data_IF_603643489257
#
_entry.id   IF_603643489257
#
_cell.length_a   1.000
_cell.length_b   1.000
_cell.length_c   1.000
_cell.angle_alpha   90.00
_cell.angle_beta   90.00
_cell.angle_gamma   90.00
#
_symmetry.space_group_name_H-M   'P 1'
#
loop_
_entity.id
_entity.type
_entity.pdbx_description
1 polymer ?
#
# COMPACT_ATOMS: atom_id res chain seq x y z
N UNK A 1 10.49 9.57 16.85
CA UNK A 1 9.79 9.25 15.40
C UNK A 1 10.85 8.06 14.68
N UNK A 2 10.98 7.03 13.85
CA UNK A 2 11.85 6.36 12.89
C UNK A 2 13.37 6.20 13.97
N UNK A 3 13.30 6.08 15.07
CA UNK A 3 14.65 5.54 16.13
C UNK A 3 15.85 6.62 15.80
N UNK A 4 14.92 7.66 15.75
CA UNK A 4 16.13 8.98 15.56
C UNK A 4 16.33 9.44 13.88
N UNK A 5 15.90 8.62 13.18
CA UNK A 5 16.14 8.65 11.30
C UNK A 5 15.15 9.60 11.19
N UNK A 6 15.96 10.84 10.23
CA UNK A 6 14.98 11.52 9.06
C UNK A 6 14.41 10.95 7.87
N UNK A 7 15.11 9.98 7.23
CA UNK A 7 14.47 9.55 6.45
C UNK A 7 13.94 7.87 6.69
N UNK A 8 12.63 7.97 5.67
CA UNK A 8 11.89 6.36 6.46
C UNK A 8 11.53 5.97 4.32
N UNK A 9 11.43 4.77 4.38
CA UNK A 9 11.06 4.40 3.05
C UNK A 9 9.57 3.37 3.28
N UNK A 10 8.99 3.81 2.59
CA UNK A 10 7.51 2.28 2.84
C UNK A 10 6.81 1.99 1.23
N UNK A 11 6.66 1.36 1.21
CA UNK A 11 6.03 0.32 0.51
C UNK A 11 4.40 -0.07 0.48
N UNK A 12 3.37 0.09 -0.57
CA UNK A 12 2.24 -0.37 -0.37
C UNK A 12 1.49 -0.75 -1.62
N UNK A 13 0.79 -2.04 -1.33
CA UNK A 13 0.73 -3.04 -2.58
C UNK A 13 -0.95 -3.23 -2.24
N UNK A 14 -1.63 -3.27 -3.29
CA UNK A 14 -3.18 -3.35 -3.15
C UNK A 14 -4.03 -5.21 -3.71
N UNK A 15 -5.00 -5.17 -3.46
CA UNK A 15 -5.55 -6.84 -3.85
C UNK A 15 -4.98 -8.06 -2.71
N UNK A 16 -3.69 -8.04 -2.40
CA UNK A 16 -3.49 -9.10 -1.90
C UNK A 16 -3.80 -10.23 -2.94
N UNK A 17 -3.33 -10.44 -3.39
CA UNK A 17 -3.31 -11.43 -4.79
C UNK A 17 -1.57 -12.65 -4.34
N UNK A 18 -1.65 -13.51 -5.59
CA UNK A 18 -0.77 -14.26 -5.69
C UNK A 18 0.47 -13.94 -5.95
N UNK A 19 0.63 -12.81 -6.24
CA UNK A 19 2.16 -12.55 -6.60
C UNK A 19 2.57 -11.61 -5.61
N UNK A 20 1.77 -10.97 -4.56
CA UNK A 20 2.65 -10.86 -3.41
C UNK A 20 3.28 -11.83 -2.57
N UNK A 21 3.20 -13.03 -2.87
CA UNK A 21 4.17 -13.74 -2.49
C UNK A 21 5.32 -14.06 -3.09
N UNK A 22 5.99 -13.44 -4.37
CA UNK A 22 7.23 -13.31 -4.43
C UNK A 22 7.52 -11.77 -4.56
N UNK A 23 6.82 -10.69 -3.91
CA UNK A 23 7.02 -9.52 -3.49
C UNK A 23 7.46 -9.34 -2.54
N UNK A 24 6.29 -9.89 -1.61
CA UNK A 24 7.29 -10.14 0.17
C UNK A 24 8.35 -10.66 0.11
N UNK A 25 9.05 -12.30 -0.49
CA UNK A 25 10.33 -12.45 -0.75
C UNK A 25 11.41 -11.72 -0.89
N UNK A 26 10.96 -10.89 -2.20
CA UNK A 26 11.85 -9.79 -2.27
C UNK A 26 12.02 -8.93 -1.57
N UNK A 27 11.31 -8.13 -0.87
CA UNK A 27 11.23 -7.22 -0.11
C UNK A 27 12.35 -7.88 1.19
N UNK A 28 11.84 -9.10 1.71
CA UNK A 28 12.34 -9.48 2.47
C UNK A 28 13.76 -9.71 2.35
N UNK A 29 13.88 -10.04 0.89
CA UNK A 29 15.71 -10.29 0.84
C UNK A 29 16.41 -9.25 0.65
N UNK A 30 15.81 -7.86 0.66
CA UNK A 30 16.30 -6.81 0.88
C UNK A 30 16.25 -6.18 1.83
N UNK A 31 15.77 -6.45 3.00
CA UNK A 31 15.14 -6.04 4.59
C UNK A 31 14.08 -5.31 4.04
N UNK A 32 13.26 -4.87 3.22
CA UNK A 32 12.76 -3.67 3.28
C UNK A 32 10.97 -4.43 3.48
N UNK A 33 10.48 -2.95 3.65
CA UNK A 33 9.23 -3.80 4.75
C UNK A 33 7.97 -3.40 3.63
N UNK A 34 6.87 -3.97 3.73
CA UNK A 34 5.55 -3.12 2.92
C UNK A 34 4.20 -3.27 3.42
N UNK A 35 3.14 -2.75 3.01
CA UNK A 35 2.19 -2.71 3.53
C UNK A 35 1.38 -3.55 2.04
N UNK A 36 -0.08 -4.62 2.43
CA UNK A 36 -0.93 -5.05 1.60
C UNK A 36 -2.02 -4.62 1.95
N UNK A 37 -2.74 -4.22 1.17
CA UNK A 37 -3.84 -3.40 1.18
C UNK A 37 -5.00 -4.55 0.58
N UNK A 38 -5.52 -5.53 1.98
CA UNK A 38 -6.45 -6.51 1.32
C UNK A 38 -8.25 -6.27 1.26
N UNK A 39 -9.16 -7.12 0.02
CA UNK A 39 -10.38 -7.20 0.20
C UNK A 39 -10.34 -8.46 1.14
N UNK A 40 -11.47 -8.44 2.36
CA UNK A 40 -11.62 -9.98 2.87
C UNK A 40 -12.25 -10.96 2.61
N UNK A 41 -13.65 -9.99 1.74
CA UNK A 41 -14.83 -11.04 1.62
C UNK A 41 -14.29 -11.52 -0.12
N UNK A 42 -13.04 -10.88 -0.72
CA UNK A 42 -12.46 -11.86 -2.00
C UNK A 42 -11.25 -12.94 -1.76
N UNK A 43 -10.81 -13.07 -0.47
CA UNK A 43 -9.91 -13.53 -0.20
C UNK A 43 -10.16 -15.13 -0.49
N UNK A 44 -9.01 -15.90 -1.28
CA UNK A 44 -9.55 -17.04 -2.21
C UNK A 44 -10.04 -17.33 -2.81
N UNK A 45 -10.73 -15.91 -3.77
CA UNK A 45 -11.21 -16.16 -4.77
C UNK A 45 -10.50 -16.19 -5.96
N UNK A 46 -10.20 -17.14 -7.38
CA UNK A 46 -9.56 -17.07 -8.24
C UNK A 46 -10.30 -16.02 -9.21
N UNK A 47 -9.50 -15.24 -9.70
CA UNK A 47 -9.59 -13.88 -10.87
C UNK A 47 -8.45 -13.86 -12.29
N UNK A 48 -9.05 -13.01 -13.13
CA UNK A 48 -8.03 -12.74 -13.96
C UNK A 48 -8.72 -11.28 -14.62
N UNK A 49 -7.13 -10.73 -15.03
CA UNK A 49 -7.27 -9.39 -15.66
C UNK A 49 -6.61 -9.42 -16.99
N UNK A 50 -6.86 -8.17 -17.47
CA UNK A 50 -5.79 -7.70 -18.49
C UNK A 50 -5.24 -6.90 -18.16
N UNK A 51 -4.25 -6.44 -18.60
CA UNK A 51 -2.99 -5.79 -18.29
C UNK A 51 -2.28 -5.25 -19.48
N UNK A 52 -1.92 -4.80 -19.83
CA UNK A 52 -1.03 -4.27 -20.62
C UNK A 52 -1.04 -5.34 -21.84
N UNK A 53 -2.12 -5.43 -22.17
CA UNK A 53 -2.59 -6.72 -23.70
C UNK A 53 -2.04 -8.02 -23.03
N UNK A 54 -1.45 -8.02 -21.72
CA UNK A 54 -1.44 -9.32 -21.72
C UNK A 54 -2.17 -9.66 -20.17
N UNK A 55 -2.81 -11.27 -20.18
CA UNK A 55 -3.51 -11.76 -19.60
C UNK A 55 -2.81 -12.17 -18.01
N UNK A 56 -3.43 -11.62 -16.87
CA UNK A 56 -2.46 -11.83 -16.01
C UNK A 56 -3.61 -12.56 -14.92
N UNK A 57 -3.07 -13.60 -13.95
CA UNK A 57 -3.61 -14.13 -12.77
C UNK A 57 -4.26 -12.88 -11.84
N UNK A 58 -5.18 -12.74 -11.12
CA UNK A 58 -5.54 -12.01 -10.42
C UNK A 58 -6.51 -13.01 -8.98
N UNK A 59 -5.70 -13.96 -8.93
CA UNK A 59 -5.87 -14.96 -7.84
C UNK A 59 -5.95 -14.35 -6.31
N UNK A 60 -6.51 -14.03 -5.72
CA UNK A 60 -6.81 -13.75 -4.32
C UNK A 60 -6.06 -14.47 -3.12
N UNK A 61 -5.28 -14.14 -2.38
CA UNK A 61 -4.54 -15.56 -0.99
C UNK A 61 -5.41 -16.05 -0.49
N UNK A 62 -5.80 -17.02 -0.17
CA UNK A 62 -6.48 -18.15 0.83
C UNK A 62 -6.36 -17.33 1.96
N UNK A 63 -7.78 -17.23 2.66
CA UNK A 63 -7.59 -16.24 4.45
C UNK A 63 -6.75 -16.93 5.20
N UNK A 64 -6.30 -18.73 5.14
CA UNK A 64 -5.63 -18.92 6.09
C UNK A 64 -4.02 -18.89 5.88
N UNK A 65 -3.72 -18.13 4.74
CA UNK A 65 -2.25 -18.20 5.01
C UNK A 65 -2.26 -16.36 4.62
N UNK A 66 -2.78 -15.65 5.11
CA UNK A 66 -2.26 -14.44 5.58
C UNK A 66 -1.64 -14.12 6.25
N UNK A 67 -1.90 -14.63 7.86
CA UNK A 67 -0.55 -14.21 8.59
C UNK A 67 0.49 -15.32 8.54
N UNK A 68 0.97 -15.68 7.57
CA UNK A 68 2.20 -16.49 7.27
C UNK A 68 2.34 -15.63 6.11
N UNK A 69 2.00 -15.07 4.55
CA UNK A 69 2.63 -14.65 3.63
C UNK A 69 3.40 -13.40 4.00
N UNK A 70 2.39 -12.51 5.06
CA UNK A 70 2.45 -11.09 5.31
C UNK A 70 3.39 -11.35 6.53
N UNK A 71 3.57 -12.19 7.09
CA UNK A 71 4.75 -11.99 8.33
C UNK A 71 6.13 -11.20 8.35
N UNK A 72 5.80 -10.08 9.07
CA UNK A 72 6.86 -8.92 9.08
C UNK A 72 6.35 -7.89 8.76
N UNK A 73 5.33 -7.94 7.88
CA UNK A 73 4.84 -6.67 7.25
C UNK A 73 3.26 -6.38 7.61
N UNK A 74 2.67 -5.66 7.10
CA UNK A 74 1.64 -4.99 7.31
C UNK A 74 0.27 -5.74 6.77
N UNK A 75 -0.61 -5.70 6.87
CA UNK A 75 -1.88 -6.26 6.22
C UNK A 75 -2.74 -4.68 6.64
N UNK A 76 -3.29 -4.42 5.58
CA UNK A 76 -4.22 -3.05 5.95
C UNK A 76 -5.12 -3.42 4.95
N UNK A 77 -6.15 -2.63 5.07
CA UNK A 77 -7.73 -2.68 4.36
C UNK A 77 -8.07 -2.00 3.13
N UNK A 78 -8.70 -3.08 2.55
CA UNK A 78 -8.91 -2.11 0.76
C UNK A 78 -10.63 -2.59 0.60
N UNK A 79 -11.08 -2.23 1.39
CA UNK A 79 -12.83 -2.52 1.81
C UNK A 79 -13.06 -4.32 1.40
N UNK A 80 -13.95 -4.40 1.51
CA UNK A 80 -14.88 -5.89 1.37
C UNK A 80 -14.46 -6.60 0.11
N UNK A 81 -15.04 -6.02 -0.83
CA UNK A 81 -15.42 -6.07 -2.29
C UNK A 81 -15.03 -5.02 -2.92
N UNK A 82 -14.22 -4.45 -2.97
CA UNK A 82 -13.44 -3.25 -3.87
C UNK A 82 -14.60 -2.26 -4.69
N UNK A 83 -15.73 -1.68 -4.25
CA UNK A 83 -16.77 -0.94 -4.67
C UNK A 83 -15.75 0.93 -4.94
N UNK A 84 -16.37 1.19 -5.92
CA UNK A 84 -15.85 2.83 -6.12
C UNK A 84 -16.61 3.77 -4.73
N UNK A 85 -15.83 3.71 -3.63
CA UNK A 85 -16.77 4.35 -2.48
C UNK A 85 -17.26 5.78 -3.03
N UNK A 86 -16.72 6.71 -3.67
CA UNK A 86 -17.62 7.58 -4.38
C UNK A 86 -18.83 7.86 -4.21
N UNK A 87 -19.72 6.92 -4.98
CA UNK A 87 -20.69 6.49 -6.17
C UNK A 87 -21.57 5.11 -4.63
N UNK A 88 -20.62 5.34 -3.60
CA UNK A 88 -21.45 4.10 -2.99
C UNK A 88 -22.20 4.73 -1.42
N UNK A 89 -23.68 4.31 -1.48
CA UNK A 89 -24.19 5.41 -0.27
C UNK A 89 -23.61 4.98 1.33
N UNK A 90 -24.12 5.66 2.19
CA UNK A 90 -22.66 6.48 3.52
C UNK A 90 -23.13 4.92 4.56
N UNK A 91 -23.90 4.31 4.71
CA UNK A 91 -23.86 3.54 5.11
C UNK A 91 -23.19 2.35 4.81
N UNK A 92 -23.09 1.91 3.31
CA UNK A 92 -22.10 0.91 3.18
C UNK A 92 -20.84 1.55 2.74
N UNK A 93 -20.43 2.29 2.36
CA UNK A 93 -18.98 2.56 2.95
C UNK A 93 -18.66 2.41 4.09
N UNK A 94 -19.39 2.79 5.33
CA UNK A 94 -18.75 2.23 6.91
C UNK A 94 -18.55 1.20 7.18
N UNK A 95 -19.84 -0.07 5.95
CA UNK A 95 -19.47 -1.17 6.07
C UNK A 95 -18.58 -2.17 4.98
N UNK A 96 -18.51 -0.87 4.12
CA UNK A 96 -17.27 -2.35 3.65
C UNK A 96 -15.69 -1.61 3.79
N UNK A 97 -15.71 -0.43 4.82
CA UNK A 97 -14.56 -0.29 5.47
C UNK A 97 -14.13 -1.33 6.14
N UNK A 98 -15.90 -0.81 7.59
CA UNK A 98 -15.23 -1.32 9.24
C UNK A 98 -15.24 -2.63 9.41
N UNK A 99 -16.04 -3.18 8.53
CA UNK A 99 -16.13 -4.56 8.29
C UNK A 99 -14.85 -5.25 7.84
N UNK A 100 -14.34 -4.92 6.80
CA UNK A 100 -13.27 -4.85 6.01
C UNK A 100 -12.17 -5.32 7.03
N UNK A 101 -11.94 -4.49 7.98
CA UNK A 101 -10.95 -3.83 8.74
C UNK A 101 -11.08 -4.50 10.01
N UNK A 102 -11.93 -5.05 10.53
CA UNK A 102 -12.58 -6.19 11.01
C UNK A 102 -11.99 -7.59 11.45
N UNK A 103 -12.18 -7.44 10.00
CA UNK A 103 -12.43 -9.20 9.60
C UNK A 103 -10.74 -9.88 8.99
N UNK A 104 -9.88 -8.45 8.56
CA UNK A 104 -8.18 -8.54 8.97
C UNK A 104 -7.62 -8.60 10.21
N UNK A 105 -8.00 -7.81 10.94
CA UNK A 105 -7.80 -7.85 12.26
C UNK A 105 -7.79 -9.07 12.77
N UNK A 106 -9.06 -9.87 12.73
CA UNK A 106 -9.31 -11.26 13.28
C UNK A 106 -8.14 -12.27 12.57
N UNK A 107 -7.81 -12.36 11.39
CA UNK A 107 -7.10 -12.95 10.52
C UNK A 107 -5.20 -12.71 11.09
N UNK A 108 -4.96 -11.42 11.17
CA UNK A 108 -3.52 -11.16 11.23
C UNK A 108 -3.65 -11.39 12.91
N UNK A 109 -4.40 -11.18 13.96
CA UNK A 109 -4.21 -11.39 15.06
C UNK A 109 -3.85 -9.73 15.58
N UNK A 110 -3.93 -8.71 15.00
CA UNK A 110 -3.67 -7.62 15.35
C UNK A 110 -4.74 -6.43 14.76
N UNK A 111 -4.86 -5.28 15.54
CA UNK A 111 -5.67 -4.47 15.33
C UNK A 111 -5.10 -3.52 13.91
N UNK A 112 -6.02 -4.02 12.64
CA UNK A 112 -5.71 -2.95 11.62
C UNK A 112 -6.52 -1.64 11.41
N UNK A 113 -5.40 -0.73 11.17
CA UNK A 113 -5.58 0.75 11.59
C UNK A 113 -5.40 1.48 10.16
N UNK A 114 -4.90 0.93 9.31
CA UNK A 114 -4.76 1.47 7.64
C UNK A 114 -5.54 1.25 6.83
N UNK A 115 -5.74 2.06 5.51
CA UNK A 115 -6.48 1.44 4.24
C UNK A 115 -5.69 2.17 3.05
N UNK A 116 -5.51 1.34 2.00
CA UNK A 116 -6.01 2.30 0.80
C UNK A 116 -7.27 2.43 0.12
N UNK A 117 -8.00 3.52 -0.23
CA UNK A 117 -8.71 3.58 -1.08
C UNK A 117 -8.76 2.52 -2.36
N UNK A 118 -9.86 1.96 -2.40
CA UNK A 118 -9.88 1.03 -3.59
C UNK A 118 -10.76 1.81 -5.18
N UNK A 119 -9.73 1.66 -6.51
CA UNK A 119 -10.63 1.91 -8.10
C UNK A 119 -9.90 3.16 -8.07
N UNK A 120 -9.48 3.44 -9.44
CA UNK A 120 -9.01 4.39 -9.56
C UNK A 120 -9.98 4.94 -10.83
N UNK A 121 -10.19 6.65 -11.07
CA UNK A 121 -11.28 7.36 -12.12
C UNK A 121 -10.45 8.78 -12.49
N UNK A 122 -10.41 9.41 -13.40
CA UNK A 122 -10.55 10.46 -13.54
C UNK A 122 -11.07 11.64 -12.29
N UNK A 123 -11.85 11.17 -11.86
CA UNK A 123 -12.35 11.88 -10.65
C UNK A 123 -12.05 11.31 -9.54
N UNK A 124 -10.75 10.91 -9.38
CA UNK A 124 -10.58 10.15 -7.94
C UNK A 124 -11.13 8.86 -7.67
N UNK A 125 -10.63 8.47 -6.78
CA UNK A 125 -10.77 7.26 -5.71
C UNK A 125 -11.71 7.52 -4.36
N UNK A 126 -11.91 8.75 -3.82
CA UNK A 126 -12.24 9.51 -2.60
C UNK A 126 -12.48 10.66 -2.71
N UNK A 127 -13.43 11.02 -1.76
CA UNK A 127 -13.85 12.53 -1.24
C UNK A 127 -13.97 13.21 -0.14
N UNK A 128 -14.22 14.55 0.20
CA UNK A 128 -14.21 14.75 1.47
C UNK A 128 -15.67 13.67 2.06
N UNK A 129 -16.46 13.45 1.46
CA UNK A 129 -17.48 13.04 1.88
C UNK A 129 -17.44 11.71 2.74
N UNK A 130 -16.43 10.86 1.75
CA UNK A 130 -16.03 9.48 2.42
C UNK A 130 -15.52 9.48 3.41
N UNK A 131 -13.67 10.50 2.93
CA UNK A 131 -13.26 10.82 4.48
C UNK A 131 -13.65 10.66 5.25
N UNK A 132 -14.59 11.78 5.61
CA UNK A 132 -15.70 12.40 6.74
C UNK A 132 -15.84 10.84 6.80
N UNK A 133 -16.67 9.93 6.51
CA UNK A 133 -17.69 9.08 6.78
C UNK A 133 -16.32 7.78 7.48
N UNK A 134 -14.86 7.94 6.85
CA UNK A 134 -14.05 6.81 7.70
C UNK A 134 -13.67 7.43 9.07
N UNK A 135 -13.52 8.44 9.22
CA UNK A 135 -12.68 9.50 10.44
C UNK A 135 -14.03 9.15 11.09
N UNK A 136 -15.32 9.32 11.31
CA UNK A 136 -16.31 9.36 11.81
C UNK A 136 -16.53 7.99 12.81
N UNK A 137 -16.49 6.78 11.57
CA UNK A 137 -17.45 6.11 11.98
C UNK A 137 -16.58 4.55 11.65
N UNK A 138 -15.37 4.52 11.66
CA UNK A 138 -14.63 3.68 11.16
C UNK A 138 -13.25 3.28 12.59
N UNK A 139 -12.47 2.65 12.94
CA UNK A 139 -10.90 2.23 13.75
C UNK A 139 -9.75 2.76 12.29
N UNK A 140 -10.27 3.38 11.25
CA UNK A 140 -9.14 3.54 10.49
C UNK A 140 -8.66 5.26 11.22
N UNK A 141 -7.11 4.60 10.97
CA UNK A 141 -6.26 5.59 11.07
C UNK A 141 -5.45 6.24 10.08
N UNK A 142 -4.96 5.92 8.77
CA UNK A 142 -4.94 6.55 7.86
C UNK A 142 -5.28 5.47 6.43
N UNK A 143 -5.43 6.37 5.31
CA UNK A 143 -6.05 6.32 4.35
C UNK A 143 -5.17 6.89 3.08
N UNK A 144 -4.78 6.14 2.01
CA UNK A 144 -3.88 6.43 0.58
C UNK A 144 -4.92 6.62 -0.35
N UNK A 145 -4.34 7.64 -1.08
CA UNK A 145 -5.14 7.58 -2.47
C UNK A 145 -4.30 7.32 -3.83
N UNK A 146 -5.02 7.09 -4.75
CA UNK A 146 -4.09 6.81 -5.87
C UNK A 146 -3.11 7.80 -6.91
N UNK A 147 -3.33 9.14 -6.44
CA UNK A 147 -2.56 9.97 -6.86
C UNK A 147 -1.29 9.93 -6.30
N UNK A 148 -0.17 10.46 -7.24
CA UNK A 148 0.93 11.04 -6.61
C UNK A 148 1.65 12.16 -6.29
N UNK A 149 2.85 13.01 -5.56
CA UNK A 149 2.71 13.99 -5.55
C UNK A 149 4.14 14.48 -5.85
N UNK A 150 5.22 13.56 -6.06
CA UNK A 150 6.48 13.66 -6.32
C UNK A 150 7.16 13.97 -4.96
N UNK A 151 6.37 14.54 -3.63
CA UNK A 151 7.01 15.20 -2.70
C UNK A 151 7.27 13.86 -1.99
N UNK A 152 8.40 14.12 -0.59
CA UNK A 152 8.70 13.01 1.00
C UNK A 152 8.35 14.12 2.00
N UNK A 153 7.70 15.12 2.03
CA UNK A 153 7.02 15.89 3.07
C UNK A 153 6.00 14.96 3.78
N UNK A 154 5.99 14.97 5.15
CA UNK A 154 4.61 14.12 5.75
C UNK A 154 3.84 14.96 5.77
N UNK A 155 2.65 14.53 5.29
CA UNK A 155 1.27 15.34 5.48
C UNK A 155 0.55 15.39 6.45
N UNK A 156 0.04 16.38 7.16
CA UNK A 156 -0.88 16.35 8.38
C UNK A 156 -1.88 15.66 8.24
N UNK A 157 -3.03 15.40 6.74
CA UNK A 157 -3.98 14.44 6.42
C UNK A 157 -3.52 13.41 6.36
N UNK A 158 -3.97 12.15 7.53
CA UNK A 158 -3.47 10.97 7.22
C UNK A 158 -4.32 10.03 6.31
N UNK A 159 -5.60 10.74 6.35
CA UNK A 159 -6.89 10.06 5.37
C UNK A 159 -6.85 10.59 4.37
N UNK A 160 -6.45 11.22 3.42
CA UNK A 160 -6.35 11.49 2.60
C UNK A 160 -4.66 11.56 1.73
N UNK A 161 -4.02 10.57 2.37
CA UNK A 161 -2.27 10.71 2.12
C UNK A 161 -2.30 10.61 0.53
N UNK A 162 -1.36 11.55 0.21
CA UNK A 162 -1.00 11.43 -1.32
C UNK A 162 0.33 10.76 -1.63
N UNK A 163 0.61 8.94 -2.22
CA UNK A 163 2.15 8.92 -2.36
C UNK A 163 3.04 9.81 -2.68
N UNK A 164 4.25 9.19 -3.08
CA UNK A 164 4.95 10.32 -3.63
C UNK A 164 5.11 9.73 -5.19
N UNK A 165 5.35 8.22 -5.56
CA UNK A 165 5.17 7.75 -6.79
C UNK A 165 4.49 6.11 -6.72
N UNK A 166 3.69 6.61 -7.83
CA UNK A 166 3.55 4.65 -8.33
C UNK A 166 4.65 4.02 -9.38
N UNK A 167 4.53 2.48 -8.37
CA UNK A 167 6.13 1.78 -9.50
C UNK A 167 5.80 1.98 -10.80
N UNK A 168 4.99 1.72 -11.84
CA UNK A 168 4.85 1.73 -12.63
C UNK A 168 5.55 3.22 -13.68
N UNK A 169 6.07 4.23 -12.89
CA UNK A 169 6.27 5.79 -13.41
C UNK A 169 8.03 5.35 -12.91
N UNK A 170 8.22 4.69 -13.50
CA UNK A 170 10.00 4.17 -13.68
C UNK A 170 10.73 4.51 -13.83
N UNK A 171 11.23 5.84 -14.82
CA UNK A 171 11.88 6.65 -14.36
C UNK A 171 12.17 7.80 -13.62
N UNK A 172 10.98 8.49 -12.92
CA UNK A 172 10.13 9.07 -12.11
C UNK A 172 10.61 8.51 -10.61
N UNK A 173 10.67 7.24 -10.84
CA UNK A 173 10.13 6.69 -9.14
C UNK A 173 12.05 6.48 -8.87
N UNK A 174 12.78 5.96 -10.29
CA UNK A 174 14.46 5.82 -9.90
C UNK A 174 15.15 6.98 -9.71
N UNK A 175 14.68 8.33 -10.42
CA UNK A 175 15.03 9.85 -10.15
C UNK A 175 15.28 10.13 -8.52
N UNK A 176 13.61 9.99 -8.17
CA UNK A 176 13.42 10.42 -7.31
C UNK A 176 14.03 9.58 -5.71
N UNK A 177 14.53 8.64 -6.34
CA UNK A 177 15.26 7.64 -5.14
C UNK A 177 16.62 7.95 -5.32
N UNK A 178 17.34 8.34 -6.14
CA UNK A 178 18.54 9.53 -6.16
C UNK A 178 18.72 10.07 -5.26
N UNK A 179 17.32 11.04 -5.46
CA UNK A 179 17.57 12.35 -4.87
C UNK A 179 17.07 12.14 -3.36
N UNK A 180 16.26 11.15 -3.05
CA UNK A 180 15.98 10.89 -1.86
C UNK A 180 17.25 10.26 -1.00
N UNK A 181 18.32 9.48 -1.55
CA UNK A 181 19.38 8.76 -0.98
C UNK A 181 20.43 9.61 -0.77
N UNK A 182 20.56 11.45 -1.81
CA UNK A 182 21.41 12.20 -1.64
C UNK A 182 20.65 12.89 -0.80
N UNK A 183 19.45 13.81 -0.51
CA UNK A 183 19.34 14.42 0.80
C UNK A 183 19.83 14.50 1.69
N UNK A 184 20.00 15.14 2.80
CA UNK A 184 20.24 15.43 4.05
C UNK A 184 18.96 16.59 5.18
N UNK A 185 17.81 15.79 4.79
CA UNK A 185 16.42 16.49 5.28
C UNK A 185 16.62 17.22 6.79
N UNK A 186 15.84 18.58 6.90
CA UNK A 186 15.69 18.86 8.42
C UNK A 186 14.87 18.42 9.07
N UNK A 187 13.66 18.69 8.29
CA UNK A 187 11.92 17.88 8.69
C UNK A 187 12.18 16.02 8.43
N UNK A 188 11.38 14.89 8.90
CA UNK A 188 10.90 14.04 8.35
C UNK A 188 10.52 14.17 7.12
N UNK A 189 11.51 12.96 6.43
CA UNK A 189 11.01 12.83 4.47
C UNK A 189 10.76 11.33 4.22
N UNK A 190 9.52 11.05 4.17
CA UNK A 190 9.03 9.77 3.55
C UNK A 190 8.59 9.45 2.30
N UNK A 191 9.65 8.25 1.92
CA UNK A 191 9.66 8.11 0.86
C UNK A 191 8.67 6.88 0.35
N UNK A 192 7.53 6.91 -0.30
CA UNK A 192 6.06 6.78 -0.41
C UNK A 192 5.70 5.87 -1.82
N UNK A 193 5.81 4.99 -2.14
CA UNK A 193 5.91 3.93 -3.28
C UNK A 193 4.71 2.78 -3.01
N UNK A 194 4.02 3.13 -4.47
CA UNK A 194 2.48 2.42 -4.32
C UNK A 194 2.45 0.94 -5.36
N UNK A 195 1.76 0.31 -5.45
CA UNK A 195 1.40 0.01 -6.75
C UNK A 195 0.39 -1.47 -6.83
N UNK A 196 0.69 -2.57 -7.41
CA UNK A 196 -0.21 -3.94 -7.90
C UNK A 196 1.00 -5.02 -8.06
N UNK A 197 0.66 -6.21 -7.82
CA UNK A 197 1.98 -6.99 -7.53
C UNK A 197 2.06 -7.50 -8.77
N UNK A 198 0.43 -7.68 -9.81
CA UNK A 198 0.51 -8.54 -10.71
C UNK A 198 0.67 -7.21 -12.37
N UNK A 199 0.89 -5.99 -11.39
CA UNK A 199 1.58 -5.43 -12.61
C UNK A 199 3.37 -6.18 -13.06
N UNK A 200 4.06 -6.35 -11.96
CA UNK A 200 5.30 -6.86 -12.20
C UNK A 200 5.01 -8.36 -13.50
N UNK A 201 4.15 -9.25 -13.86
CA UNK A 201 3.99 -9.85 -14.88
C UNK A 201 3.30 -9.02 -16.14
N UNK A 202 2.19 -8.14 -15.70
CA UNK A 202 2.18 -7.78 -16.78
C UNK A 202 2.99 -6.58 -17.70
N UNK A 203 4.42 -6.10 -17.02
CA UNK A 203 5.12 -5.14 -17.74
C UNK A 203 6.19 -6.16 -17.87
N UNK A 204 6.42 -7.35 -17.43
CA UNK A 204 7.83 -8.12 -17.23
C UNK A 204 8.77 -7.35 -16.38
N UNK A 205 8.20 -6.66 -14.95
CA UNK A 205 8.82 -5.66 -14.46
C UNK A 205 9.49 -5.92 -13.28
N UNK A 206 9.26 -7.62 -12.64
CA UNK A 206 10.27 -8.08 -11.55
C UNK A 206 11.50 -8.06 -12.11
N UNK A 207 12.47 -7.97 -12.25
CA UNK A 207 14.01 -7.88 -12.19
C UNK A 207 14.56 -6.06 -12.40
N UNK A 208 13.62 -5.13 -12.76
CA UNK A 208 14.14 -3.88 -12.42
C UNK A 208 13.40 -3.41 -11.37
N UNK A 209 12.36 -4.06 -11.16
CA UNK A 209 12.07 -3.71 -9.66
C UNK A 209 13.09 -4.31 -8.68
N UNK A 210 13.32 -5.16 -9.24
CA UNK A 210 14.82 -5.55 -7.85
C UNK A 210 16.01 -4.94 -7.89
N UNK A 211 16.43 -4.53 -8.91
CA UNK A 211 17.20 -3.35 -9.24
C UNK A 211 16.84 -2.22 -8.33
N UNK A 212 15.67 -1.54 -8.19
CA UNK A 212 15.04 -0.47 -7.39
C UNK A 212 14.99 -1.05 -5.80
N UNK A 213 15.24 -2.37 -5.40
CA UNK A 213 15.40 -2.50 -4.24
C UNK A 213 16.98 -2.76 -3.88
N UNK A 214 17.03 -3.14 -4.43
CA UNK A 214 18.91 -3.25 -4.19
C UNK A 214 19.56 -1.94 -4.06
N UNK A 215 19.05 -1.03 -5.25
CA UNK A 215 19.09 0.97 -5.24
C UNK A 215 18.87 1.59 -3.35
N UNK A 216 17.94 1.39 -2.92
CA UNK A 216 17.47 1.83 -1.86
C UNK A 216 17.47 0.90 -0.41
N UNK A 217 18.07 -0.23 -0.55
CA UNK A 217 18.15 -0.75 0.57
C UNK A 217 19.37 -0.82 1.72
N UNK A 218 19.88 -1.30 2.46
CA UNK A 218 21.45 -1.17 3.44
C UNK A 218 21.68 -0.36 3.59
N UNK A 219 20.82 0.83 3.38
CA UNK A 219 21.07 2.84 4.09
C UNK A 219 21.16 2.62 5.72
N UNK A 220 21.88 3.28 6.16
CA UNK A 220 22.21 3.41 7.92
C UNK A 220 21.39 4.04 8.13
N UNK A 221 20.85 5.46 7.48
CA UNK A 221 20.43 6.91 7.66
C UNK A 221 18.80 6.33 7.53
N UNK A 222 18.42 5.48 6.75
CA UNK A 222 16.80 5.27 6.20
C UNK A 222 15.83 4.15 6.80
N UNK A 223 15.04 4.08 7.65
CA UNK A 223 14.02 3.47 8.44
C UNK A 223 13.24 3.56 7.59
N UNK A 224 13.72 1.63 7.00
CA UNK A 224 12.79 1.08 5.93
C UNK A 224 11.43 0.17 7.17
N UNK A 225 10.20 0.49 6.77
CA UNK A 225 8.97 0.19 7.64
C UNK A 225 8.02 0.23 6.83
N UNK A 226 6.73 -0.20 7.60
CA UNK A 226 5.50 -0.47 6.88
C UNK A 226 4.74 1.25 6.89
N UNK A 227 3.28 1.00 6.54
CA UNK A 227 2.79 2.51 6.37
C UNK A 227 2.44 2.84 7.96
N UNK A 228 1.71 1.61 9.07
CA UNK A 228 1.29 1.72 9.89
C UNK A 228 2.89 2.44 10.83
N UNK A 229 4.17 1.98 10.75
CA UNK A 229 5.37 2.18 10.76
C UNK A 229 6.20 3.83 10.82
N UNK A 230 6.04 3.81 9.76
CA UNK A 230 5.65 5.21 9.23
C UNK A 230 5.03 6.50 10.26
N UNK A 231 3.53 5.99 10.24
CA UNK A 231 3.06 6.94 10.69
C UNK A 231 2.36 6.86 12.13
N UNK A 232 3.30 5.89 13.04
CA UNK A 232 3.76 5.78 14.55
C UNK A 232 2.57 5.24 14.99
N UNK A 233 1.52 4.61 14.41
CA UNK A 233 0.63 3.78 15.29
C UNK A 233 0.42 2.13 15.55
#
# INVERSE_FOLDING_TARGET
MWNGKKKAITFSYDDGISQDIRLVELLNKYGLKGTFNLNSELLGKPGKLIRNGVEVRHDKIAPEKIAEVYRGHEVAAHTLTHPFLPRTPDEEVIRQVEQDRKNLSALCGYNVVGMAYPGGSPEGNHNARVEKLIRENTGIKYARGVETNASFALQSDLIAFVPTVFHLEEEKMFSLANKFLEMDPEEPALFYIWGHSYEFDAWNYWERFEEFCKLVSGKDDIFYCTNREAFGF
#
